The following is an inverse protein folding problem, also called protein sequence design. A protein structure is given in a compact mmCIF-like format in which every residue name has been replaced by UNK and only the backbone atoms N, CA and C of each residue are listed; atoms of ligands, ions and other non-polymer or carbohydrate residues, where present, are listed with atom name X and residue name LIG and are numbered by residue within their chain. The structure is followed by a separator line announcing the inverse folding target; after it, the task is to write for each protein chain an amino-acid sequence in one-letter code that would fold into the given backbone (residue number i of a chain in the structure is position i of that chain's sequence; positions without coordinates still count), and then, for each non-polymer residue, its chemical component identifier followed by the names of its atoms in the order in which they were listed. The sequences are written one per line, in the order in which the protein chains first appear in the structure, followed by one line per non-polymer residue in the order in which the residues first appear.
data_IF_377547543906
#
_entry.id   IF_377547543906
#
_cell.length_a   1.000
_cell.length_b   1.000
_cell.length_c   1.000
_cell.angle_alpha   90.00
_cell.angle_beta   90.00
_cell.angle_gamma   90.00
#
_symmetry.space_group_name_H-M   'P 1'
#
loop_
_entity.id
_entity.type
_entity.pdbx_description
1 polymer ?
#
# COMPACT_ATOMS: atom_id res chain seq x y z
N UNK A 1 14.83 -51.83 38.55
CA UNK A 1 13.76 -50.99 38.15
C UNK A 1 14.05 -49.65 38.14
N UNK A 2 12.92 -49.06 36.83
CA UNK A 2 13.15 -47.33 36.60
C UNK A 2 13.16 -46.39 37.51
N UNK A 3 13.94 -45.55 37.09
CA UNK A 3 13.69 -44.31 37.14
C UNK A 3 14.53 -43.52 36.06
N UNK A 4 13.52 -43.13 35.25
CA UNK A 4 12.90 -41.83 34.44
C UNK A 4 13.71 -40.90 34.16
N UNK A 5 13.82 -40.83 32.66
CA UNK A 5 14.21 -39.56 31.81
C UNK A 5 13.52 -38.39 32.15
N UNK A 6 14.36 -37.24 32.84
CA UNK A 6 13.36 -35.80 33.08
C UNK A 6 13.93 -34.78 31.85
N UNK A 7 13.57 -35.05 30.53
CA UNK A 7 13.54 -34.07 29.47
C UNK A 7 12.87 -32.77 29.34
N UNK A 8 13.39 -31.68 30.64
CA UNK A 8 12.75 -30.49 30.45
C UNK A 8 12.85 -29.85 29.28
N UNK A 9 11.86 -30.18 28.15
CA UNK A 9 11.60 -29.66 27.63
C UNK A 9 10.71 -27.94 27.91
N UNK A 10 11.58 -26.99 28.39
CA UNK A 10 11.05 -25.61 28.43
C UNK A 10 10.87 -25.30 27.73
N UNK A 11 9.58 -25.78 26.59
CA UNK A 11 8.70 -25.04 25.69
C UNK A 11 8.13 -23.40 26.18
N UNK A 12 8.78 -22.37 26.24
CA UNK A 12 8.85 -21.22 26.25
C UNK A 12 7.65 -21.07 25.09
N UNK A 13 6.19 -20.54 26.04
CA UNK A 13 5.30 -20.64 25.03
C UNK A 13 5.38 -19.09 24.10
N UNK A 14 6.11 -19.52 22.66
CA UNK A 14 5.43 -18.65 21.66
C UNK A 14 4.37 -18.40 21.45
N UNK A 15 4.17 -17.17 22.14
CA UNK A 15 2.59 -16.57 22.22
C UNK A 15 2.96 -15.95 21.12
N UNK A 16 2.91 -15.70 19.83
CA UNK A 16 2.45 -15.47 18.61
C UNK A 16 1.38 -15.04 18.56
N UNK A 17 0.74 -13.90 19.68
CA UNK A 17 -0.15 -13.30 19.98
C UNK A 17 0.59 -11.76 19.40
N UNK A 18 0.74 -11.48 18.03
CA UNK A 18 0.29 -10.49 17.13
C UNK A 18 -0.71 -9.46 17.70
N UNK A 19 0.26 -8.58 19.25
CA UNK A 19 -0.10 -8.12 20.47
C UNK A 19 -0.91 -6.52 19.11
N UNK A 20 -1.86 -6.74 19.11
CA UNK A 20 -3.38 -5.75 18.61
C UNK A 20 -3.17 -4.45 20.13
N UNK A 21 -2.16 -3.07 19.74
CA UNK A 21 -2.06 -1.93 20.43
C UNK A 21 -2.64 -0.88 19.93
N UNK A 22 -3.90 -0.70 20.33
CA UNK A 22 -4.96 0.49 19.83
C UNK A 22 -4.03 2.04 19.67
N UNK A 23 -3.79 2.56 18.35
CA UNK A 23 -3.40 3.78 17.82
C UNK A 23 -1.60 3.36 17.41
N UNK A 24 -1.39 1.77 17.49
CA UNK A 24 -0.12 1.92 16.79
C UNK A 24 -0.13 1.54 15.40
N UNK A 25 0.81 2.00 15.06
CA UNK A 25 1.02 2.34 13.31
C UNK A 25 1.93 1.46 12.80
N UNK A 26 1.36 -0.10 11.59
CA UNK A 26 2.74 -0.81 11.47
C UNK A 26 2.41 -1.08 10.21
N UNK A 27 3.42 -1.56 9.66
CA UNK A 27 3.35 -2.11 7.73
C UNK A 27 2.32 -3.32 7.74
N UNK A 28 1.30 -3.24 7.22
CA UNK A 28 0.32 -4.35 6.75
C UNK A 28 0.54 -5.10 4.85
N UNK A 29 1.22 -4.35 4.19
CA UNK A 29 1.35 -4.74 3.10
C UNK A 29 2.48 -3.96 2.36
N UNK A 30 3.28 -4.80 1.40
CA UNK A 30 4.15 -4.35 0.21
C UNK A 30 3.41 -4.87 -1.11
N UNK A 31 4.34 -3.65 -1.84
CA UNK A 31 4.16 -4.14 -3.69
C UNK A 31 5.32 -3.86 -4.66
N UNK A 32 5.68 -4.74 -5.19
CA UNK A 32 6.12 -3.82 -6.53
C UNK A 32 5.25 -3.15 -7.61
N UNK A 33 5.64 -1.53 -7.85
CA UNK A 33 5.06 -1.92 -8.92
C UNK A 33 5.75 -1.17 -10.21
N UNK A 34 4.85 -1.42 -11.38
CA UNK A 34 5.54 -0.97 -12.83
C UNK A 34 5.01 0.06 -13.25
N UNK A 35 4.97 1.36 -13.58
CA UNK A 35 4.94 2.26 -14.45
C UNK A 35 4.37 2.03 -15.79
N UNK A 36 3.27 2.49 -15.96
CA UNK A 36 2.88 2.73 -17.54
C UNK A 36 2.42 3.81 -18.20
N UNK A 37 2.40 4.73 -16.83
CA UNK A 37 2.26 6.52 -17.68
C UNK A 37 3.45 6.92 -16.51
N UNK A 38 4.40 7.86 -16.84
CA UNK A 38 4.86 8.46 -16.55
C UNK A 38 5.07 10.23 -16.81
N UNK A 39 4.92 11.19 -16.26
CA UNK A 39 5.40 12.58 -16.84
C UNK A 39 5.42 13.42 -15.92
N UNK A 40 5.63 14.95 -16.01
CA UNK A 40 6.01 16.19 -15.55
C UNK A 40 7.22 15.57 -14.59
N UNK A 41 7.40 15.94 -13.25
CA UNK A 41 7.50 15.41 -12.54
C UNK A 41 8.54 13.75 -12.40
N UNK A 42 7.50 13.11 -12.62
CA UNK A 42 7.43 11.91 -12.50
C UNK A 42 7.86 11.20 -14.12
N UNK A 43 8.88 11.90 -14.75
CA UNK A 43 9.14 11.44 -16.19
C UNK A 43 10.18 10.91 -15.74
N UNK A 44 10.66 9.58 -16.59
CA UNK A 44 11.30 8.39 -16.27
C UNK A 44 11.38 7.34 -15.15
N UNK A 45 10.38 7.74 -14.45
CA UNK A 45 9.90 6.34 -12.92
C UNK A 45 9.37 5.30 -14.05
N UNK A 46 10.28 4.44 -13.71
CA UNK A 46 9.76 3.20 -14.47
C UNK A 46 9.32 1.75 -13.47
N UNK A 47 9.84 1.93 -12.17
CA UNK A 47 9.25 1.29 -11.60
C UNK A 47 9.04 1.87 -10.17
N UNK A 48 8.20 1.96 -9.21
CA UNK A 48 7.71 2.08 -7.49
C UNK A 48 7.39 1.07 -6.40
N UNK A 49 7.90 1.49 -5.45
CA UNK A 49 7.73 0.42 -4.15
C UNK A 49 6.44 1.09 -3.07
N UNK A 50 5.61 0.55 -3.18
CA UNK A 50 4.00 0.89 -2.06
C UNK A 50 4.36 -0.13 -1.11
N UNK A 51 4.02 0.81 0.47
CA UNK A 51 4.29 -0.01 1.32
C UNK A 51 2.95 0.91 2.22
N UNK A 52 1.62 -0.09 2.56
CA UNK A 52 0.54 -0.07 3.59
C UNK A 52 0.79 0.02 4.26
N UNK A 53 0.20 1.00 5.35
CA UNK A 53 0.39 0.88 6.54
C UNK A 53 -1.08 1.42 7.33
N UNK A 54 -1.36 -0.13 8.58
CA UNK A 54 -2.55 -0.06 9.29
C UNK A 54 -1.77 0.53 10.54
N UNK A 55 -3.03 1.05 10.92
CA UNK A 55 -3.17 1.73 12.72
C UNK A 55 -4.15 0.84 13.26
N UNK A 56 -3.87 0.55 14.04
CA UNK A 56 -4.84 -1.09 14.94
C UNK A 56 -5.85 -0.04 15.53
N UNK A 57 -6.94 -0.67 15.13
CA UNK A 57 -8.31 0.17 15.55
C UNK A 57 -8.36 1.04 14.27
N UNK A 58 -7.98 1.37 13.24
CA UNK A 58 -8.52 2.63 12.40
C UNK A 58 -8.84 1.70 10.92
N UNK A 59 -7.63 0.53 10.84
CA UNK A 59 -7.64 0.45 9.54
C UNK A 59 -6.52 0.73 8.78
N UNK A 60 -6.60 1.18 7.46
CA UNK A 60 -5.63 1.34 6.19
C UNK A 60 -5.35 2.80 6.74
N UNK A 61 -4.60 3.54 6.69
CA UNK A 61 -3.97 5.17 7.39
C UNK A 61 -2.98 5.70 6.29
N UNK A 62 -1.99 4.82 5.95
CA UNK A 62 -0.71 5.59 5.13
C UNK A 62 -0.18 4.62 4.32
N UNK A 63 0.09 5.22 2.54
CA UNK A 63 0.54 4.71 2.29
C UNK A 63 2.04 5.30 1.91
N UNK A 64 3.04 4.81 1.91
CA UNK A 64 5.20 5.20 1.83
C UNK A 64 4.61 4.83 -0.01
N UNK A 65 5.21 5.91 -1.21
CA UNK A 65 5.79 5.39 -2.19
C UNK A 65 7.03 5.61 -2.38
N UNK A 66 7.89 4.61 -2.34
CA UNK A 66 9.06 4.44 -2.82
C UNK A 66 9.63 4.65 -4.53
N UNK A 67 10.22 5.48 -4.82
CA UNK A 67 10.52 6.23 -6.41
C UNK A 67 11.66 6.35 -6.28
N UNK A 68 13.00 5.89 -6.58
CA UNK A 68 14.18 5.69 -6.94
C UNK A 68 15.02 6.01 -5.39
N UNK A 69 14.50 5.95 -4.62
CA UNK A 69 15.17 5.74 -3.18
C UNK A 69 14.00 7.13 -2.48
N UNK A 70 13.58 7.58 -3.21
CA UNK A 70 12.75 8.73 -2.48
C UNK A 70 11.60 8.29 -1.39
N UNK A 71 10.93 8.83 -0.22
CA UNK A 71 10.22 8.09 -0.09
C UNK A 71 8.60 9.30 -0.14
N UNK A 72 7.48 9.26 -0.49
CA UNK A 72 6.92 10.51 -0.94
C UNK A 72 5.50 9.46 0.05
N UNK A 73 4.97 10.02 1.42
CA UNK A 73 4.20 9.93 2.34
C UNK A 73 2.74 9.83 2.16
N UNK A 74 1.91 9.45 1.84
CA UNK A 74 0.30 9.88 1.99
C UNK A 74 -0.61 9.38 2.75
N UNK A 75 -1.34 10.12 3.24
CA UNK A 75 -2.23 9.92 4.29
C UNK A 75 -4.01 9.75 4.19
N UNK A 76 -4.41 8.56 4.30
CA UNK A 76 -5.38 8.11 3.63
C UNK A 76 -6.84 9.06 3.97
N UNK A 77 -7.80 9.67 3.19
CA UNK A 77 -8.45 10.60 3.73
C UNK A 77 -10.28 9.69 3.64
N UNK A 78 -10.22 8.92 2.92
CA UNK A 78 -11.36 8.66 2.54
C UNK A 78 -11.46 6.90 1.84
N UNK A 79 -11.78 5.96 2.24
CA UNK A 79 -12.06 4.66 1.50
C UNK A 79 -13.10 4.52 1.39
N UNK A 80 -13.75 4.02 -0.78
CA UNK A 80 -14.76 4.08 -0.82
C UNK A 80 -15.01 2.60 -1.54
N UNK A 81 -15.69 1.78 -0.86
CA UNK A 81 -16.38 0.76 -1.07
C UNK A 81 -17.01 0.91 -2.37
N UNK A 82 -16.45 0.35 -3.29
CA UNK A 82 -17.08 0.21 -5.29
C UNK A 82 -17.30 -1.19 -5.18
N UNK A 83 -18.35 -0.65 -5.73
CA UNK A 83 -18.64 -2.74 -6.41
C UNK A 83 -17.84 -3.67 -6.85
N UNK A 84 -16.64 -3.45 -7.78
CA UNK A 84 -15.14 -3.90 -7.99
C UNK A 84 -14.22 -4.18 -7.20
N UNK A 85 -14.75 -3.63 -5.64
CA UNK A 85 -13.64 -3.52 -4.64
C UNK A 85 -13.50 -1.87 -4.13
N UNK A 86 -12.30 -1.82 -3.47
CA UNK A 86 -12.08 -0.59 -2.82
C UNK A 86 -11.22 0.37 -3.79
N UNK A 87 -11.88 1.78 -3.67
CA UNK A 87 -11.06 3.12 -3.81
C UNK A 87 -10.18 3.61 -3.21
N UNK A 88 -9.04 3.46 -2.74
CA UNK A 88 -8.68 4.74 -1.49
C UNK A 88 -7.79 5.79 -2.04
N UNK A 89 -8.49 6.70 -1.37
CA UNK A 89 -7.86 8.28 -1.77
C UNK A 89 -7.19 8.28 -0.56
N UNK A 90 -5.63 9.01 -1.45
CA UNK A 90 -4.11 9.47 0.26
C UNK A 90 -4.13 10.62 -0.43
N UNK A 91 -3.61 11.46 0.67
CA UNK A 91 -3.38 13.12 0.12
C UNK A 91 -1.95 12.98 0.97
N UNK A 92 -0.69 13.56 0.11
CA UNK A 92 0.88 13.86 0.32
C UNK A 92 0.52 14.32 1.83
N UNK A 93 1.88 13.91 2.98
CA UNK A 93 1.75 14.76 4.26
C UNK A 93 2.64 16.24 3.47
N UNK A 94 3.74 15.66 2.69
CA UNK A 94 4.65 16.70 2.02
C UNK A 94 4.23 17.51 0.72
N UNK A 95 3.35 19.10 0.98
CA UNK A 95 3.30 19.51 -0.17
C UNK A 95 4.46 20.38 -0.81
N UNK A 96 5.50 20.02 -0.44
CA UNK A 96 6.85 20.96 -1.08
C UNK A 96 7.06 21.10 -2.28
N UNK A 97 6.33 19.95 -3.04
CA UNK A 97 6.58 20.13 -4.38
C UNK A 97 4.83 19.84 -4.94
N UNK A 98 3.93 20.29 -4.64
CA UNK A 98 2.65 20.44 -5.15
C UNK A 98 1.66 19.66 -4.49
N UNK A 99 0.16 19.62 -4.11
CA UNK A 99 -0.53 19.16 -3.60
C UNK A 99 -0.84 17.75 -4.45
N UNK A 100 -0.51 16.49 -3.80
CA UNK A 100 -0.67 15.44 -4.17
C UNK A 100 -1.65 14.49 -4.12
N UNK A 101 -1.80 13.38 -4.66
CA UNK A 101 -3.29 12.39 -4.55
C UNK A 101 -2.64 11.22 -5.09
N UNK A 102 -2.91 9.99 -4.09
CA UNK A 102 -2.94 8.69 -4.71
C UNK A 102 -4.48 7.95 -4.79
N UNK A 103 -4.79 7.15 -5.26
CA UNK A 103 -6.10 6.76 -5.49
C UNK A 103 -5.31 5.34 -6.20
N UNK A 104 -5.69 4.14 -4.50
CA UNK A 104 -5.36 2.82 -4.99
C UNK A 104 -6.69 2.16 -5.42
N UNK A 105 -6.65 1.83 -7.17
CA UNK A 105 -7.83 0.69 -7.22
C UNK A 105 -7.71 -0.64 -6.95
N UNK A 106 -8.47 -1.82 -5.95
CA UNK A 106 -8.29 -2.51 -5.90
C UNK A 106 -9.46 -3.06 -6.97
N UNK A 107 -9.27 -3.68 -8.05
CA UNK A 107 -10.06 -4.53 -8.25
C UNK A 107 -10.26 -6.23 -8.02
N UNK A 108 -11.37 -6.63 -7.45
CA UNK A 108 -11.51 -8.15 -7.23
C UNK A 108 -12.46 -8.59 -8.15
N UNK A 109 -11.70 -9.63 -9.40
CA UNK A 109 -11.86 -10.15 -10.74
C UNK A 109 -12.95 -10.66 -10.95
N UNK A 110 -13.51 -11.05 -9.61
CA UNK A 110 -14.52 -12.36 -10.01
C UNK A 110 -15.72 -11.71 -9.73
N UNK A 111 -15.88 -10.18 -9.42
CA UNK A 111 -16.90 -9.64 -10.35
C UNK A 111 -17.24 -8.45 -11.10
N UNK A 112 -16.03 -7.98 -11.83
CA UNK A 112 -16.24 -6.89 -12.60
C UNK A 112 -15.26 -7.46 -14.04
N UNK A 113 -15.57 -7.48 -14.78
CA UNK A 113 -14.86 -7.69 -16.24
C UNK A 113 -13.91 -6.18 -16.30
N UNK A 114 -12.55 -6.38 -16.22
CA UNK A 114 -11.43 -5.22 -15.98
C UNK A 114 -12.02 -4.52 -17.61
N UNK A 115 -11.93 -3.80 -17.19
CA UNK A 115 -12.02 -2.72 -18.77
C UNK A 115 -11.34 -2.58 -19.27
N UNK A 116 -11.22 -3.66 -20.58
CA UNK A 116 -10.20 -3.96 -21.69
C UNK A 116 -8.59 -3.45 -21.54
N UNK A 117 -7.94 -3.63 -20.89
CA UNK A 117 -6.54 -2.74 -21.10
C UNK A 117 -6.23 -2.04 -19.05
N UNK A 118 -6.89 -1.51 -18.75
CA UNK A 118 -6.54 -1.60 -16.51
C UNK A 118 -6.47 -3.05 -16.26
N UNK A 119 -5.00 -2.77 -15.70
CA UNK A 119 -4.47 -3.92 -14.45
C UNK A 119 -5.69 -3.93 -13.59
N UNK A 120 -5.70 -5.28 -12.78
CA UNK A 120 -6.67 -5.70 -11.74
C UNK A 120 -6.33 -4.39 -10.74
N UNK A 121 -4.60 -4.19 -10.56
CA UNK A 121 -4.45 -3.14 -9.58
C UNK A 121 -3.46 -1.95 -9.49
N UNK A 122 -4.07 -1.20 -10.25
CA UNK A 122 -3.57 -0.23 -10.29
C UNK A 122 -3.38 1.44 -9.03
N UNK A 123 -2.11 1.89 -8.98
CA UNK A 123 -1.97 3.14 -8.22
C UNK A 123 -1.81 4.07 -9.13
N UNK A 124 -2.86 5.17 -9.03
CA UNK A 124 -2.67 6.85 -9.67
C UNK A 124 -2.26 7.57 -8.42
N UNK A 125 -1.16 8.03 -9.20
CA UNK A 125 -0.71 9.22 -8.36
C UNK A 125 -0.73 10.44 -9.36
N UNK A 126 -1.20 11.85 -8.76
CA UNK A 126 -1.29 13.13 -9.25
C UNK A 126 -0.57 14.43 -8.55
N UNK A 127 0.16 14.76 -8.98
CA UNK A 127 0.78 16.33 -8.17
C UNK A 127 0.30 17.20 -8.94
N UNK A 128 -0.66 18.63 -8.36
CA UNK A 128 -0.49 19.86 -8.93
C UNK A 128 0.24 20.57 -8.71
N UNK A 129 1.37 21.29 -9.19
CA UNK A 129 2.20 22.16 -8.84
C UNK A 129 1.71 24.22 -9.06
N UNK A 130 1.51 24.08 -8.02
CA UNK A 130 0.96 25.61 -7.95
C UNK A 130 1.58 26.50 -8.46
N UNK A 131 2.73 26.38 -8.75
CA UNK A 131 3.51 27.70 -8.94
C UNK A 131 3.91 27.83 -10.76
N UNK A 132 4.08 26.41 -11.17
CA UNK A 132 3.94 25.44 -12.54
C UNK A 132 2.30 25.92 -13.12
N UNK A 133 1.74 25.63 -12.62
CA UNK A 133 0.49 25.26 -12.86
C UNK A 133 -0.15 24.08 -14.11
N UNK A 134 1.38 23.61 -13.77
CA UNK A 134 1.08 21.76 -14.12
C UNK A 134 1.25 20.99 -13.19
N UNK A 135 -0.14 19.97 -13.78
CA UNK A 135 -0.32 18.56 -13.17
C UNK A 135 0.79 17.13 -13.88
N UNK A 136 1.75 16.84 -12.90
CA UNK A 136 2.27 15.56 -13.03
C UNK A 136 1.92 13.89 -12.73
N UNK A 137 1.55 13.32 -13.70
CA UNK A 137 0.71 11.86 -13.26
C UNK A 137 1.94 10.89 -13.29
N UNK A 138 1.58 9.81 -12.43
CA UNK A 138 2.32 8.37 -12.55
C UNK A 138 1.21 7.35 -12.49
N UNK A 139 1.02 6.90 -13.32
CA UNK A 139 0.09 5.28 -13.07
C UNK A 139 0.72 4.15 -13.18
N UNK A 140 0.78 3.46 -11.93
CA UNK A 140 1.38 2.47 -11.92
C UNK A 140 0.37 1.42 -11.20
N UNK A 141 0.94 -0.09 -12.27
CA UNK A 141 0.63 -1.61 -11.89
C UNK A 141 0.82 -2.57 -11.56
N UNK A 142 0.53 -3.15 -10.58
CA UNK A 142 0.72 -4.23 -9.95
C UNK A 142 0.44 -5.43 -10.43
N UNK A 143 0.89 -6.40 -9.54
CA UNK A 143 0.31 -8.03 -9.34
C UNK A 143 -0.90 -8.26 -8.36
N UNK A 144 -1.69 -8.28 -8.25
CA UNK A 144 -2.85 -8.06 -7.18
C UNK A 144 -2.48 -9.19 -6.09
N UNK A 145 -2.50 -10.36 -6.58
CA UNK A 145 -2.17 -11.70 -5.63
C UNK A 145 -0.79 -11.40 -4.96
N UNK A 146 0.10 -10.65 -5.08
CA UNK A 146 1.62 -10.34 -4.64
C UNK A 146 0.88 -9.07 -3.53
N UNK A 147 0.49 -8.13 -4.17
CA UNK A 147 0.10 -7.28 -2.98
C UNK A 147 -1.75 -8.07 -2.02
N UNK A 148 -2.23 -9.10 -2.29
CA UNK A 148 -3.15 -9.12 -1.59
C UNK A 148 -2.63 -10.35 -0.66
N UNK A 149 -1.61 -11.38 -0.81
CA UNK A 149 -0.58 -12.05 -0.10
C UNK A 149 -0.08 -10.93 1.00
N UNK A 150 0.49 -9.80 0.98
CA UNK A 150 1.00 -9.50 1.75
C UNK A 150 0.35 -8.82 2.86
N UNK A 151 -0.78 -8.56 2.49
CA UNK A 151 -1.86 -8.34 3.67
C UNK A 151 -1.85 -9.31 4.86
N UNK A 152 -1.53 -9.67 6.07
CA UNK A 152 -1.74 -10.57 7.12
C UNK A 152 -0.45 -10.50 7.45
N UNK A 153 0.48 -9.94 7.03
CA UNK A 153 1.84 -10.21 7.68
C UNK A 153 1.98 -9.17 8.82
#
# INVERSE_FOLDING_TARGET
MKTLLTLLLTLSPFTALADFVPGRTRPSAEASLEAFKADGIYKGVESARLVQFQTDGQGVTRYDLVINGRTETYEVQEVKEQRCGDEHVARAVDESNGRGEIRLFNFLSTLCDARNNEPEWTVKVERHQADQGEISNLDLAGIPEYYMLSQGL
#
